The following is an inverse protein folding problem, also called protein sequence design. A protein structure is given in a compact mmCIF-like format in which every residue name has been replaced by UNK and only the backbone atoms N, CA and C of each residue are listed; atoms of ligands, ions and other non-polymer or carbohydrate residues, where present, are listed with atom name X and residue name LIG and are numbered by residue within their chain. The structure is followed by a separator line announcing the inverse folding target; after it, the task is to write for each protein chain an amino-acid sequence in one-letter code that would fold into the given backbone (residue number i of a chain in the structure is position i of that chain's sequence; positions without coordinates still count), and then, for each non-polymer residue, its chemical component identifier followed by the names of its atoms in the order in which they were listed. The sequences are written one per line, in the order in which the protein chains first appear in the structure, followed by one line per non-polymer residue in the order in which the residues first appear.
data_IF_527039325608
#
_entry.id   IF_527039325608
#
_cell.length_a   1.000
_cell.length_b   1.000
_cell.length_c   1.000
_cell.angle_alpha   90.00
_cell.angle_beta   90.00
_cell.angle_gamma   90.00
#
_symmetry.space_group_name_H-M   'P 1'
#
loop_
_entity.id
_entity.type
_entity.pdbx_description
1 polymer ?
#
# COMPACT_ATOMS: atom_id res chain seq x y z
N UNK A 1 -78.98 4.73 23.94
CA UNK A 1 -77.96 5.02 23.79
C UNK A 1 -76.65 4.88 23.87
N UNK A 2 -75.51 4.66 22.96
CA UNK A 2 -74.61 4.01 23.67
C UNK A 2 -73.37 4.71 21.96
N UNK A 3 -72.49 6.06 22.81
CA UNK A 3 -71.71 6.48 22.03
C UNK A 3 -70.89 5.44 21.70
N UNK A 4 -70.18 5.87 20.60
CA UNK A 4 -68.88 4.69 19.86
C UNK A 4 -68.41 5.98 19.37
N UNK A 5 -66.51 6.14 20.28
CA UNK A 5 -65.40 6.70 19.94
C UNK A 5 -64.72 6.37 18.79
N UNK A 6 -64.72 7.16 17.75
CA UNK A 6 -64.01 6.84 16.55
C UNK A 6 -62.70 7.70 16.80
N UNK A 7 -61.86 6.47 17.54
CA UNK A 7 -60.42 6.77 17.59
C UNK A 7 -59.81 6.76 16.31
N UNK A 8 -59.22 7.71 15.41
CA UNK A 8 -58.43 8.68 14.59
C UNK A 8 -56.98 8.36 14.84
N UNK A 9 -56.24 7.07 15.00
CA UNK A 9 -55.54 6.47 14.59
C UNK A 9 -54.28 7.05 13.40
N UNK A 10 -53.97 8.64 13.63
CA UNK A 10 -53.39 9.42 12.29
C UNK A 10 -51.63 9.24 12.63
N UNK A 11 -51.12 7.68 11.33
CA UNK A 11 -49.47 7.25 10.97
C UNK A 11 -49.15 8.65 10.53
N UNK A 12 -48.45 9.30 11.56
CA UNK A 12 -47.09 9.95 10.78
C UNK A 12 -46.73 9.29 10.05
N UNK A 13 -46.10 9.25 9.08
CA UNK A 13 -45.01 8.85 7.87
C UNK A 13 -44.48 9.71 8.45
N UNK A 14 -43.26 9.23 8.97
CA UNK A 14 -41.80 10.22 9.11
C UNK A 14 -41.54 9.79 7.30
N UNK A 15 -41.34 11.31 6.82
CA UNK A 15 -40.88 11.31 6.10
C UNK A 15 -39.42 11.96 6.23
N UNK A 16 -38.50 10.85 6.30
CA UNK A 16 -37.30 11.49 6.31
C UNK A 16 -37.03 12.43 5.20
N UNK A 17 -37.11 13.85 5.23
CA UNK A 17 -36.69 14.55 3.87
C UNK A 17 -35.24 14.34 4.23
N UNK A 18 -34.04 14.27 3.57
CA UNK A 18 -32.76 13.77 3.61
C UNK A 18 -32.58 15.93 3.51
N UNK A 19 -31.51 16.11 4.64
CA UNK A 19 -31.51 17.42 4.40
C UNK A 19 -30.30 17.69 3.30
N UNK A 20 -30.88 18.07 2.22
CA UNK A 20 -29.78 18.75 0.69
C UNK A 20 -28.92 19.11 2.20
N UNK A 21 -27.45 18.58 1.45
CA UNK A 21 -26.60 19.02 2.43
C UNK A 21 -25.73 20.34 1.63
N UNK A 22 -26.11 20.86 1.92
CA UNK A 22 -25.52 22.83 2.14
C UNK A 22 -23.77 22.16 1.24
N UNK A 23 -23.29 22.01 -0.30
CA UNK A 23 -22.19 21.70 -0.55
C UNK A 23 -21.05 22.95 -1.00
N UNK A 24 -21.81 24.43 -0.49
CA UNK A 24 -20.96 25.51 -0.39
C UNK A 24 -20.25 26.02 0.54
N UNK A 25 -20.32 25.39 1.73
CA UNK A 25 -19.70 25.52 3.10
C UNK A 25 -18.50 24.40 2.72
N UNK A 26 -17.32 25.03 3.39
CA UNK A 26 -16.20 23.32 3.67
C UNK A 26 -16.25 23.17 4.83
N UNK A 27 -15.84 21.96 4.81
CA UNK A 27 -16.55 20.29 5.95
C UNK A 27 -15.55 20.46 7.23
N UNK A 28 -16.40 20.43 8.10
CA UNK A 28 -15.74 20.76 9.75
C UNK A 28 -15.59 19.45 10.55
N UNK A 29 -14.23 19.56 10.47
CA UNK A 29 -13.86 17.90 10.95
C UNK A 29 -13.53 18.64 12.43
N UNK A 30 -13.43 17.55 13.56
CA UNK A 30 -13.69 17.05 15.04
C UNK A 30 -12.16 17.06 15.59
N UNK A 31 -11.24 16.20 14.49
CA UNK A 31 -10.43 15.40 14.58
C UNK A 31 -9.12 15.03 13.97
N UNK A 32 -8.40 15.09 13.83
CA UNK A 32 -7.46 14.98 12.61
C UNK A 32 -7.51 13.26 11.71
N UNK A 33 -7.85 12.48 12.60
CA UNK A 33 -8.41 11.02 11.95
C UNK A 33 -10.08 11.63 11.03
N UNK A 34 -11.18 12.31 11.26
CA UNK A 34 -11.89 12.94 10.64
C UNK A 34 -11.55 13.61 8.86
N UNK A 35 -10.78 14.70 9.24
CA UNK A 35 -9.52 14.88 8.55
C UNK A 35 -8.91 14.21 7.29
N UNK A 36 -8.36 13.55 7.69
CA UNK A 36 -7.46 12.68 7.30
C UNK A 36 -8.58 11.48 6.35
N UNK A 37 -9.22 11.04 6.88
CA UNK A 37 -10.12 9.96 6.69
C UNK A 37 -10.77 10.36 5.41
N UNK A 38 -11.33 11.66 5.31
CA UNK A 38 -12.23 12.24 4.41
C UNK A 38 -11.16 12.51 3.01
N UNK A 39 -9.76 12.87 3.24
CA UNK A 39 -8.78 13.39 2.14
C UNK A 39 -8.10 11.86 1.37
N UNK A 40 -8.52 10.91 2.56
CA UNK A 40 -8.19 9.10 1.54
C UNK A 40 -9.87 9.01 0.98
N UNK A 41 -10.39 9.14 1.03
CA UNK A 41 -12.07 8.89 0.40
C UNK A 41 -11.58 9.77 -0.76
N UNK A 42 -11.16 11.04 -0.84
CA UNK A 42 -11.86 12.11 -1.78
C UNK A 42 -9.93 11.82 -3.26
N UNK A 43 -9.04 11.02 -2.35
CA UNK A 43 -8.06 10.99 -3.25
C UNK A 43 -8.09 9.95 -3.91
N UNK A 44 -8.97 8.55 -3.30
CA UNK A 44 -9.41 7.53 -4.40
C UNK A 44 -10.80 7.90 -5.38
N UNK A 45 -11.62 8.93 -4.98
CA UNK A 45 -12.36 8.86 -6.41
C UNK A 45 -11.63 9.66 -7.21
N UNK A 46 -10.67 10.75 -6.87
CA UNK A 46 -9.60 11.30 -7.88
C UNK A 46 -9.15 10.23 -8.89
N UNK A 47 -7.99 9.51 -8.12
CA UNK A 47 -7.33 8.67 -9.16
C UNK A 47 -8.74 8.02 -10.18
N UNK A 48 -9.62 7.46 -9.37
CA UNK A 48 -10.50 6.74 -10.54
C UNK A 48 -10.88 7.96 -11.36
N UNK A 49 -11.25 9.35 -11.16
CA UNK A 49 -11.52 10.23 -12.31
C UNK A 49 -10.82 10.87 -13.18
N UNK A 50 -9.19 10.72 -12.94
CA UNK A 50 -7.98 11.25 -13.34
C UNK A 50 -7.42 10.19 -14.24
N UNK A 51 -7.55 9.06 -14.29
CA UNK A 51 -7.16 7.89 -15.26
C UNK A 51 -7.47 8.13 -16.85
N UNK A 52 -7.99 9.33 -16.92
CA UNK A 52 -8.00 9.33 -18.59
C UNK A 52 -8.90 9.36 -19.43
N UNK A 53 -8.89 8.35 -19.46
CA UNK A 53 -10.50 7.71 -20.41
C UNK A 53 -11.20 8.06 -19.99
N UNK A 54 -12.52 8.33 -21.62
CA UNK A 54 -13.61 9.24 -21.57
C UNK A 54 -14.60 8.48 -21.36
N UNK A 55 -14.16 7.21 -21.15
CA UNK A 55 -15.52 6.34 -20.89
C UNK A 55 -15.79 6.03 -19.17
N UNK A 56 -14.94 6.71 -18.46
CA UNK A 56 -14.89 6.83 -17.08
C UNK A 56 -16.19 8.01 -16.61
N UNK A 57 -16.08 8.90 -17.47
CA UNK A 57 -16.66 10.43 -17.19
C UNK A 57 -18.59 9.60 -18.05
N UNK A 58 -18.37 8.55 -18.29
CA UNK A 58 -19.87 8.04 -18.86
C UNK A 58 -20.54 6.68 -17.64
N UNK A 59 -19.39 6.79 -16.47
CA UNK A 59 -19.83 5.62 -15.61
C UNK A 59 -21.25 6.65 -14.48
N UNK A 60 -21.72 5.59 -13.82
CA UNK A 60 -23.23 6.22 -13.11
C UNK A 60 -22.57 6.25 -11.44
N UNK A 61 -21.81 7.44 -10.78
CA UNK A 61 -21.98 8.45 -10.24
C UNK A 61 -22.55 7.68 -8.57
N UNK A 62 -24.12 7.56 -8.76
CA UNK A 62 -24.29 7.06 -7.60
C UNK A 62 -24.33 5.68 -7.37
N UNK A 63 -23.75 4.68 -8.33
CA UNK A 63 -23.51 3.62 -8.24
C UNK A 63 -22.06 2.80 -8.39
N UNK A 64 -21.68 4.29 -8.37
CA UNK A 64 -19.92 3.96 -8.25
C UNK A 64 -19.75 4.03 -6.25
N UNK A 65 -20.68 5.25 -5.68
CA UNK A 65 -20.94 5.70 -4.79
C UNK A 65 -21.10 4.42 -3.64
N UNK A 66 -22.17 3.78 -4.48
CA UNK A 66 -22.75 2.62 -3.45
C UNK A 66 -22.02 1.42 -3.62
N UNK A 67 -21.55 1.06 -4.93
CA UNK A 67 -20.47 -0.20 -4.68
C UNK A 67 -19.02 0.52 -3.62
N UNK A 68 -18.56 1.12 -4.20
CA UNK A 68 -17.66 1.77 -2.92
C UNK A 68 -17.90 1.73 -1.60
N UNK A 69 -19.26 1.80 -0.93
CA UNK A 69 -19.64 1.91 0.28
C UNK A 69 -19.64 0.84 0.78
N UNK A 70 -20.32 -0.05 -0.27
CA UNK A 70 -20.79 -1.55 -0.02
C UNK A 70 -19.32 -2.43 0.44
N UNK A 71 -18.28 -2.33 -0.23
CA UNK A 71 -17.07 -3.00 0.00
C UNK A 71 -16.15 -2.49 0.50
N UNK A 72 -16.12 -1.51 1.42
CA UNK A 72 -15.18 -1.01 2.24
C UNK A 72 -14.72 -2.07 3.52
N UNK A 73 -15.41 -3.38 3.47
CA UNK A 73 -14.95 -4.30 4.86
C UNK A 73 -14.09 -5.52 3.87
N UNK A 74 -13.16 -5.33 2.42
CA UNK A 74 -13.09 -6.27 1.52
C UNK A 74 -13.71 -7.36 1.16
N UNK A 75 -14.81 -7.62 1.05
CA UNK A 75 -15.33 -8.75 0.39
C UNK A 75 -15.01 -9.12 -1.22
N UNK A 76 -15.20 -10.10 -1.62
CA UNK A 76 -14.69 -10.70 -2.49
C UNK A 76 -15.56 -9.98 -3.81
N UNK A 77 -14.07 -9.47 -5.14
CA UNK A 77 -14.65 -8.52 -6.13
C UNK A 77 -14.81 -9.55 -7.39
N UNK A 78 -14.40 -10.45 -7.36
CA UNK A 78 -14.19 -11.82 -8.28
C UNK A 78 -14.97 -11.67 -9.45
N UNK A 79 -16.50 -11.63 -8.94
CA UNK A 79 -17.36 -11.42 -9.79
C UNK A 79 -17.62 -10.27 -10.76
N UNK A 80 -16.91 -9.00 -9.95
CA UNK A 80 -17.07 -7.94 -10.93
C UNK A 80 -16.33 -7.97 -12.31
N UNK A 81 -15.28 -8.86 -12.10
CA UNK A 81 -13.92 -8.79 -13.41
C UNK A 81 -14.76 -8.90 -14.57
N UNK A 82 -15.88 -10.41 -14.30
CA UNK A 82 -16.71 -11.02 -15.74
C UNK A 82 -17.66 -9.37 -16.42
N UNK A 83 -17.79 -8.47 -14.82
CA UNK A 83 -18.57 -7.46 -15.49
C UNK A 83 -18.44 -6.52 -16.19
N UNK A 84 -16.82 -5.97 -15.47
CA UNK A 84 -16.52 -4.66 -16.09
C UNK A 84 -15.48 -5.13 -17.47
N UNK A 85 -15.31 -6.52 -17.81
CA UNK A 85 -14.68 -7.36 -19.26
C UNK A 85 -15.85 -6.73 -20.37
N UNK A 86 -17.13 -6.73 -19.81
CA UNK A 86 -18.24 -6.68 -20.61
C UNK A 86 -18.96 -4.88 -20.80
N UNK A 87 -18.11 -4.08 -19.77
CA UNK A 87 -18.14 -3.15 -19.89
C UNK A 87 -16.88 -2.00 -21.08
N UNK A 88 -15.88 -2.75 -20.34
CA UNK A 88 -14.73 -1.97 -20.99
C UNK A 88 -14.21 -2.73 -21.98
N UNK A 89 -14.59 -4.24 -22.15
CA UNK A 89 -14.18 -5.36 -23.31
C UNK A 89 -12.57 -5.66 -22.49
N UNK A 90 -11.93 -7.18 -23.46
CA UNK A 90 -11.00 -7.70 -22.70
C UNK A 90 -10.07 -7.12 -22.92
N UNK A 91 -9.53 -5.57 -23.24
CA UNK A 91 -8.46 -4.64 -23.43
C UNK A 91 -8.84 -3.77 -22.70
N UNK A 92 -9.98 -3.23 -21.83
CA UNK A 92 -10.43 -1.92 -21.53
C UNK A 92 -10.28 -0.95 -22.71
N UNK A 93 -10.71 -1.55 -24.09
CA UNK A 93 -10.61 -0.36 -24.89
C UNK A 93 -11.60 0.05 -25.69
N UNK A 94 -13.28 -0.86 -25.66
CA UNK A 94 -14.45 -0.64 -25.77
C UNK A 94 -15.17 -0.71 -24.86
N UNK A 95 -15.63 0.75 -24.77
CA UNK A 95 -16.71 0.71 -23.91
C UNK A 95 -18.15 0.47 -24.26
N UNK A 96 -19.06 -0.37 -23.66
CA UNK A 96 -20.64 -0.56 -23.78
C UNK A 96 -21.97 -0.16 -22.84
N UNK A 97 -22.07 0.24 -23.64
CA UNK A 97 -23.37 1.78 -22.82
C UNK A 97 -24.08 0.53 -22.22
N UNK A 98 -24.55 -0.79 -22.71
CA UNK A 98 -25.36 -1.68 -21.91
C UNK A 98 -25.61 -2.00 -20.38
N UNK A 99 -23.97 -2.00 -20.20
CA UNK A 99 -23.47 -2.39 -19.12
C UNK A 99 -23.06 -1.30 -18.26
N UNK A 100 -23.35 -0.31 -18.53
CA UNK A 100 -22.98 1.13 -17.93
C UNK A 100 -23.20 1.05 -15.86
N UNK A 101 -24.62 0.31 -15.76
CA UNK A 101 -25.00 0.25 -14.52
C UNK A 101 -24.49 -0.73 -13.35
N UNK A 102 -24.36 -1.73 -13.93
CA UNK A 102 -23.53 -3.02 -13.71
C UNK A 102 -22.36 -3.02 -13.23
N UNK A 103 -21.88 -2.28 -14.45
CA UNK A 103 -20.00 -1.84 -14.41
C UNK A 103 -19.86 -1.02 -13.90
N UNK A 104 -21.01 -0.07 -13.20
CA UNK A 104 -20.31 1.26 -12.38
C UNK A 104 -20.35 0.85 -10.83
N UNK A 105 -21.21 0.41 -10.82
CA UNK A 105 -21.30 -0.59 -9.42
C UNK A 105 -20.19 -1.65 -9.07
N UNK A 106 -19.64 -2.25 -10.28
CA UNK A 106 -18.72 -3.22 -9.84
C UNK A 106 -17.25 -2.27 -9.73
N UNK A 107 -17.48 -1.25 -10.65
CA UNK A 107 -16.31 -0.40 -10.33
C UNK A 107 -16.07 0.27 -9.10
N UNK A 108 -17.32 0.64 -8.10
CA UNK A 108 -17.15 0.89 -7.15
C UNK A 108 -16.87 0.35 -5.87
N UNK A 109 -17.29 -1.38 -5.98
CA UNK A 109 -16.68 -2.28 -5.03
C UNK A 109 -15.59 -2.29 -5.44
N UNK A 110 -14.91 -2.69 -6.78
CA UNK A 110 -13.16 -2.92 -6.78
C UNK A 110 -13.07 -1.54 -6.24
N UNK A 111 -13.29 -0.63 -6.25
CA UNK A 111 -12.37 0.65 -5.38
C UNK A 111 -12.30 0.42 -4.18
N UNK A 112 -13.54 0.20 -3.72
CA UNK A 112 -13.88 0.22 -2.32
C UNK A 112 -12.80 -1.14 -1.52
N UNK A 113 -12.65 -2.25 -2.23
CA UNK A 113 -12.04 -3.12 -1.97
C UNK A 113 -10.72 -2.86 -1.86
N UNK A 114 -10.44 -2.33 -3.04
CA UNK A 114 -8.48 -1.56 -3.43
C UNK A 114 -8.47 -0.79 -1.93
N UNK A 115 -9.03 -0.06 -1.57
CA UNK A 115 -8.63 0.97 -0.24
C UNK A 115 -8.99 0.18 0.83
N UNK A 116 -9.58 -0.60 1.07
CA UNK A 116 -9.85 -1.12 2.33
C UNK A 116 -8.27 -2.21 2.30
N UNK A 117 -7.97 -2.96 1.37
CA UNK A 117 -6.71 -3.63 1.48
C UNK A 117 -5.29 -2.93 1.28
N UNK A 118 -5.29 -1.91 0.52
CA UNK A 118 -4.26 -0.97 0.89
C UNK A 118 -4.16 -0.16 2.34
N UNK A 119 -5.17 0.16 2.88
CA UNK A 119 -4.98 0.66 4.35
C UNK A 119 -4.71 -0.54 5.23
N UNK A 120 -5.36 -1.69 5.43
CA UNK A 120 -4.95 -3.18 6.16
C UNK A 120 -3.26 -3.50 5.62
N UNK A 121 -3.15 -3.33 4.38
CA UNK A 121 -1.92 -3.27 4.39
C UNK A 121 -0.50 -2.28 5.03
N UNK A 122 -1.14 -1.20 5.11
CA UNK A 122 -0.44 -0.29 6.03
C UNK A 122 -0.57 -0.30 7.30
N UNK A 123 -1.68 -1.43 8.34
CA UNK A 123 -1.99 -2.09 9.61
C UNK A 123 -2.75 -0.40 9.74
N UNK A 124 -3.01 0.46 8.79
CA UNK A 124 -4.05 1.77 9.58
C UNK A 124 -5.62 1.73 10.03
N UNK A 125 -5.87 0.39 9.17
CA UNK A 125 -7.54 0.35 9.94
C UNK A 125 -8.27 1.39 11.05
N UNK A 126 -7.73 1.00 11.97
CA UNK A 126 -7.92 1.57 13.06
C UNK A 126 -7.72 2.99 13.17
N UNK A 127 -6.90 3.50 12.01
CA UNK A 127 -6.47 5.52 11.77
C UNK A 127 -7.68 5.96 10.66
N UNK A 128 -8.50 5.49 10.75
CA UNK A 128 -9.40 5.86 9.85
C UNK A 128 -10.89 5.47 10.03
N UNK A 129 -12.10 6.80 9.93
CA UNK A 129 -13.43 6.48 10.05
C UNK A 129 -13.94 6.58 8.81
N UNK A 130 -15.13 5.49 8.54
CA UNK A 130 -15.04 5.07 7.24
C UNK A 130 -16.24 6.24 6.70
N UNK A 131 -16.82 6.78 7.36
CA UNK A 131 -18.30 7.42 7.54
C UNK A 131 -17.29 8.41 6.73
N UNK A 132 -16.44 9.46 6.94
CA UNK A 132 -15.88 10.30 6.37
C UNK A 132 -14.66 9.70 5.43
N UNK A 133 -14.59 8.18 5.38
CA UNK A 133 -14.24 7.95 3.66
C UNK A 133 -14.72 8.00 2.65
N UNK A 134 -16.07 7.61 3.75
CA UNK A 134 -17.30 7.68 2.08
C UNK A 134 -17.82 8.91 1.79
N UNK A 135 -17.76 10.52 2.58
CA UNK A 135 -18.14 11.63 2.19
C UNK A 135 -16.82 11.91 1.68
N UNK A 136 -15.96 11.41 1.73
CA UNK A 136 -14.76 12.45 0.89
C UNK A 136 -14.86 11.91 -0.32
N UNK A 137 -14.58 10.25 -0.52
CA UNK A 137 -15.27 9.22 -1.98
C UNK A 137 -16.36 10.23 -2.68
N UNK A 138 -17.14 10.51 -2.37
CA UNK A 138 -18.68 10.89 -3.02
C UNK A 138 -18.31 12.58 -3.25
N UNK A 139 -17.43 13.05 -2.46
CA UNK A 139 -17.41 14.94 -2.62
C UNK A 139 -16.38 14.45 -3.52
N UNK A 140 -15.64 13.80 -3.60
CA UNK A 140 -14.37 13.44 -4.77
C UNK A 140 -14.83 13.62 -6.28
N UNK A 141 -15.82 12.38 -6.40
CA UNK A 141 -16.32 11.91 -7.63
C UNK A 141 -17.28 13.61 -8.33
N UNK A 142 -17.70 13.84 -7.38
CA UNK A 142 -18.49 15.36 -7.54
C UNK A 142 -17.65 16.89 -7.87
N UNK A 143 -16.02 16.35 -7.47
CA UNK A 143 -15.04 17.75 -7.38
C UNK A 143 -15.83 18.72 -6.47
N UNK A 144 -16.30 18.11 -4.91
CA UNK A 144 -16.71 19.65 -4.13
C UNK A 144 -15.81 19.10 -3.07
N UNK A 145 -14.56 18.55 -2.90
CA UNK A 145 -14.13 18.10 -2.00
C UNK A 145 -12.67 19.58 -2.16
N UNK A 146 -12.69 20.26 -3.27
CA UNK A 146 -11.73 21.48 -3.97
C UNK A 146 -12.43 22.39 -2.83
N UNK A 147 -13.65 22.48 -2.40
CA UNK A 147 -13.92 23.83 -2.07
C UNK A 147 -13.71 23.30 -0.42
N UNK A 148 -12.89 22.38 0.29
CA UNK A 148 -12.22 22.35 1.32
C UNK A 148 -10.91 22.20 1.19
N UNK A 149 -10.27 21.69 0.50
CA UNK A 149 -9.04 21.25 0.34
C UNK A 149 -8.69 22.23 -1.05
N UNK A 150 -6.92 21.89 -1.17
CA UNK A 150 -6.25 21.97 -2.07
C UNK A 150 -5.54 20.43 -2.32
N UNK A 151 -4.93 20.18 -3.65
CA UNK A 151 -4.86 18.98 -3.82
C UNK A 151 -3.50 18.76 -3.32
N UNK A 152 -2.42 19.54 -3.15
CA UNK A 152 -1.03 19.70 -2.62
C UNK A 152 -1.28 18.89 -1.23
N UNK A 153 -2.36 19.91 -0.48
CA UNK A 153 -2.52 20.12 0.91
C UNK A 153 -3.15 18.28 1.41
N UNK A 154 -3.94 17.75 0.11
CA UNK A 154 -4.36 16.19 0.30
C UNK A 154 -2.96 15.53 0.06
N UNK A 155 -2.34 15.39 -1.00
CA UNK A 155 -0.96 14.80 -0.76
C UNK A 155 -0.50 14.64 0.21
N UNK A 156 0.15 16.20 0.93
CA UNK A 156 1.17 15.92 2.07
C UNK A 156 0.55 15.07 3.36
N UNK A 157 -0.69 15.32 3.58
CA UNK A 157 -1.58 14.81 4.63
C UNK A 157 -1.43 13.37 4.30
N UNK A 158 -1.96 12.90 2.93
CA UNK A 158 -1.56 11.01 2.65
C UNK A 158 -0.34 10.63 3.12
N UNK A 159 0.70 11.48 2.60
CA UNK A 159 2.33 11.11 2.57
C UNK A 159 2.20 11.13 4.32
N UNK A 160 2.19 12.35 5.15
CA UNK A 160 2.33 12.04 6.43
C UNK A 160 1.62 11.30 7.21
N UNK A 161 0.45 10.43 6.83
CA UNK A 161 -0.07 9.43 7.44
C UNK A 161 0.50 8.05 7.03
N UNK A 162 1.32 8.04 5.91
CA UNK A 162 2.22 6.77 5.21
C UNK A 162 3.37 6.40 6.51
N UNK A 163 3.97 8.09 6.09
CA UNK A 163 4.88 7.68 6.89
C UNK A 163 4.75 7.44 8.42
N UNK A 164 3.76 8.35 9.50
CA UNK A 164 3.67 7.56 10.56
C UNK A 164 3.32 6.33 10.72
N UNK A 165 2.25 5.61 9.87
CA UNK A 165 2.30 4.01 9.87
C UNK A 165 3.09 2.97 9.97
N UNK A 166 4.06 3.47 8.69
CA UNK A 166 5.30 3.09 8.24
C UNK A 166 6.61 3.34 9.59
N UNK A 167 6.60 4.32 10.51
CA UNK A 167 7.11 4.34 11.67
C UNK A 167 6.83 3.47 12.69
N UNK A 168 5.52 3.35 12.97
CA UNK A 168 4.98 2.80 13.98
C UNK A 168 4.93 1.49 13.69
N UNK A 169 4.85 0.82 12.36
CA UNK A 169 4.94 -0.44 11.98
C UNK A 169 6.22 -0.89 12.24
N UNK A 170 7.34 -0.32 11.86
CA UNK A 170 8.84 -0.52 11.85
C UNK A 170 9.46 -0.58 13.54
N UNK A 171 8.87 -0.08 14.58
CA UNK A 171 8.87 0.28 15.87
C UNK A 171 8.51 -0.67 16.38
N UNK A 172 7.62 -1.44 16.33
CA UNK A 172 6.64 -2.69 16.47
C UNK A 172 7.61 -3.71 16.02
N UNK A 173 8.06 -4.12 14.70
CA UNK A 173 8.84 -5.08 14.38
C UNK A 173 9.90 -5.38 14.94
N UNK A 174 10.77 -4.27 15.19
CA UNK A 174 12.10 -4.14 15.75
C UNK A 174 11.77 -4.37 17.37
N UNK A 175 11.04 -3.87 17.76
CA UNK A 175 10.74 -3.93 18.82
C UNK A 175 10.40 -5.67 19.52
N UNK A 176 9.94 -6.52 18.50
CA UNK A 176 9.72 -7.87 18.32
C UNK A 176 10.78 -8.62 18.11
N UNK A 177 11.48 -7.94 17.26
CA UNK A 177 12.79 -8.88 16.80
C UNK A 177 14.00 -8.54 18.41
N UNK A 178 14.04 -7.72 19.22
CA UNK A 178 14.99 -7.36 19.97
C UNK A 178 14.57 -8.40 21.49
N UNK A 179 13.86 -8.94 21.05
CA UNK A 179 13.18 -10.34 21.90
C UNK A 179 14.06 -11.57 21.50
N UNK A 180 14.08 -11.39 20.10
CA UNK A 180 14.42 -13.48 19.95
C UNK A 180 15.73 -13.57 20.71
N UNK A 181 15.92 -15.10 20.79
CA UNK A 181 16.87 -15.47 21.68
C UNK A 181 18.02 -16.05 20.37
N UNK A 182 19.08 -15.64 20.61
CA UNK A 182 20.41 -15.62 19.85
C UNK A 182 19.75 -14.40 18.86
N UNK A 183 19.39 -13.87 18.36
CA UNK A 183 19.63 -12.64 17.49
C UNK A 183 21.07 -11.60 18.22
N UNK A 184 21.42 -11.09 17.20
CA UNK A 184 22.52 -10.07 17.40
C UNK A 184 22.09 -8.64 17.04
N UNK A 185 22.06 -8.05 18.09
CA UNK A 185 21.96 -6.48 18.05
C UNK A 185 23.03 -5.32 18.00
N UNK A 186 23.31 -5.39 16.79
CA UNK A 186 24.07 -3.98 16.40
C UNK A 186 23.97 -2.42 16.76
N UNK A 187 24.87 -1.88 17.35
CA UNK A 187 24.50 -0.49 17.75
C UNK A 187 23.61 0.29 17.26
N UNK A 188 23.97 0.66 15.90
CA UNK A 188 23.09 0.95 14.65
C UNK A 188 21.61 0.91 14.65
N UNK A 189 21.21 -0.37 15.43
CA UNK A 189 19.91 -0.81 15.69
C UNK A 189 19.16 -1.75 14.62
N UNK A 190 20.25 -2.04 13.74
CA UNK A 190 20.08 -3.67 12.78
C UNK A 190 19.91 -4.54 13.93
N UNK A 191 18.82 -5.93 13.63
CA UNK A 191 19.13 -6.75 14.09
C UNK A 191 19.24 -8.31 13.60
N UNK A 192 20.39 -8.96 13.51
CA UNK A 192 20.22 -10.09 12.88
C UNK A 192 20.28 -11.28 13.57
N UNK A 193 19.41 -12.57 13.33
CA UNK A 193 19.32 -13.59 13.38
C UNK A 193 19.52 -14.64 12.54
N UNK A 194 20.66 -15.78 12.94
CA UNK A 194 21.02 -16.75 12.23
C UNK A 194 20.14 -17.90 11.90
N UNK A 195 19.30 -18.13 11.26
CA UNK A 195 18.37 -19.42 10.62
C UNK A 195 19.45 -20.20 10.68
N UNK A 196 20.50 -19.88 9.41
CA UNK A 196 21.53 -21.41 9.59
C UNK A 196 22.93 -20.66 9.52
N UNK A 197 23.90 -21.24 10.45
CA UNK A 197 25.15 -20.84 10.17
C UNK A 197 25.92 -21.07 8.87
N UNK A 198 26.59 -20.54 8.20
CA UNK A 198 27.62 -20.55 7.04
C UNK A 198 28.95 -21.13 7.25
N UNK A 199 29.41 -21.81 6.78
CA UNK A 199 30.65 -22.29 6.72
C UNK A 199 31.58 -21.53 5.69
N UNK A 200 31.51 -21.23 5.16
CA UNK A 200 32.43 -20.33 4.30
C UNK A 200 33.17 -18.80 4.70
N UNK A 201 33.68 -17.94 4.15
CA UNK A 201 34.95 -17.11 4.37
C UNK A 201 33.21 -15.80 4.53
N UNK A 202 33.70 -14.75 4.98
CA UNK A 202 32.84 -13.70 4.88
C UNK A 202 33.47 -12.41 3.90
N UNK A 203 32.35 -11.86 3.10
CA UNK A 203 32.59 -10.88 2.11
C UNK A 203 33.32 -9.78 2.89
N UNK A 204 34.56 -9.24 1.95
CA UNK A 204 34.37 -7.79 2.64
C UNK A 204 33.79 -6.77 2.32
N UNK A 205 33.97 -5.63 3.02
CA UNK A 205 32.76 -4.43 2.39
C UNK A 205 32.62 -4.14 1.16
N UNK A 206 33.98 -3.99 0.09
CA UNK A 206 34.13 -3.81 -1.45
C UNK A 206 34.23 -4.89 -2.28
N UNK A 207 32.96 -6.25 -1.58
CA UNK A 207 33.39 -7.55 -2.17
C UNK A 207 32.18 -7.33 -3.26
N UNK A 208 31.80 -8.37 -4.08
CA UNK A 208 30.80 -8.51 -5.16
C UNK A 208 30.28 -9.71 -4.30
N UNK A 209 28.90 -9.63 -4.03
CA UNK A 209 28.13 -11.03 -3.73
C UNK A 209 27.05 -11.44 -4.34
N UNK A 210 26.62 -12.45 -4.16
CA UNK A 210 25.89 -13.40 -4.78
C UNK A 210 24.93 -13.75 -3.76
N UNK A 211 23.84 -13.44 -3.49
CA UNK A 211 22.29 -13.29 -2.37
C UNK A 211 20.74 -14.56 -3.21
N UNK A 212 20.68 -15.12 -2.21
CA UNK A 212 18.73 -15.14 -2.55
C UNK A 212 18.73 -14.05 -1.20
N UNK A 213 17.26 -13.68 -1.50
CA UNK A 213 16.62 -12.84 -0.26
C UNK A 213 14.60 -13.00 -0.89
N UNK A 214 14.59 -13.04 0.32
CA UNK A 214 13.25 -12.53 0.83
C UNK A 214 12.71 -10.85 1.48
N UNK A 215 12.31 -10.39 0.98
CA UNK A 215 12.12 -8.90 1.35
C UNK A 215 10.59 -9.07 2.31
N UNK A 216 10.19 -8.56 3.37
CA UNK A 216 8.96 -8.52 3.84
C UNK A 216 9.05 -7.00 4.43
N UNK A 217 8.12 -6.77 4.33
CA UNK A 217 7.87 -5.54 4.83
C UNK A 217 7.57 -4.95 6.75
N UNK A 218 7.26 -4.27 7.25
CA UNK A 218 7.75 -4.56 8.94
C UNK A 218 6.04 -5.02 9.69
N UNK A 219 5.10 -5.13 8.61
CA UNK A 219 3.55 -6.23 8.84
C UNK A 219 4.03 -7.46 8.28
N UNK A 220 5.06 -8.07 7.84
CA UNK A 220 5.47 -9.24 7.22
C UNK A 220 4.95 -9.95 5.83
N UNK A 221 4.19 -8.72 5.17
CA UNK A 221 3.84 -9.20 3.82
C UNK A 221 5.16 -8.91 3.26
N UNK A 222 5.14 -10.16 2.15
CA UNK A 222 5.99 -10.34 0.78
C UNK A 222 6.11 -9.08 0.19
N UNK A 223 7.52 -8.65 -0.29
CA UNK A 223 7.14 -7.32 -0.62
C UNK A 223 8.06 -7.75 -2.33
N UNK A 224 9.48 -8.65 -2.23
CA UNK A 224 10.57 -9.61 -3.03
C UNK A 224 10.67 -10.84 -3.13
N UNK A 225 10.40 -11.81 -3.55
CA UNK A 225 11.15 -13.06 -3.32
C UNK A 225 12.38 -13.59 -4.34
N UNK A 226 13.64 -13.26 -4.31
CA UNK A 226 14.62 -13.62 -5.37
C UNK A 226 14.27 -15.16 -5.77
N UNK A 227 13.73 -15.84 -4.92
CA UNK A 227 13.83 -17.81 -5.65
C UNK A 227 12.63 -17.44 -6.63
N UNK A 228 11.52 -16.71 -6.76
CA UNK A 228 10.53 -16.51 -7.37
C UNK A 228 10.44 -15.84 -8.84
N UNK A 229 12.12 -15.54 -8.62
CA UNK A 229 12.17 -13.73 -9.90
C UNK A 229 13.09 -14.49 -10.96
N UNK A 230 12.69 -14.38 -12.02
CA UNK A 230 12.95 -15.10 -13.29
C UNK A 230 13.60 -13.86 -13.56
N UNK A 231 15.28 -14.00 -14.67
CA UNK A 231 15.78 -13.28 -15.04
C UNK A 231 14.96 -12.91 -16.56
N UNK A 232 15.83 -12.26 -17.59
CA UNK A 232 15.17 -11.94 -18.69
C UNK A 232 14.98 -13.64 -19.49
N UNK A 233 16.32 -14.09 -19.43
CA UNK A 233 16.20 -15.63 -19.95
C UNK A 233 15.00 -16.27 -19.42
N UNK A 234 13.96 -16.18 -18.02
CA UNK A 234 13.33 -16.52 -17.71
C UNK A 234 14.12 -18.10 -16.49
N UNK A 235 15.29 -17.73 -16.15
CA UNK A 235 15.68 -18.46 -15.57
C UNK A 235 16.11 -18.14 -14.00
N UNK A 236 15.93 -18.47 -12.46
CA UNK A 236 15.59 -18.21 -11.56
C UNK A 236 17.26 -18.34 -11.49
N UNK A 237 18.11 -16.84 -10.88
CA UNK A 237 19.22 -17.37 -10.38
C UNK A 237 19.64 -16.30 -8.88
N UNK A 238 20.82 -16.62 -8.69
CA UNK A 238 21.31 -15.56 -7.17
C UNK A 238 21.70 -14.30 -7.68
N UNK A 239 20.99 -13.18 -7.18
CA UNK A 239 21.37 -12.17 -7.55
C UNK A 239 22.69 -11.25 -7.14
N UNK A 240 23.42 -10.69 -7.63
CA UNK A 240 24.33 -10.19 -8.16
C UNK A 240 24.64 -8.75 -7.53
N UNK A 241 25.07 -8.43 -6.60
CA UNK A 241 25.26 -7.15 -6.15
C UNK A 241 26.80 -6.73 -5.62
N UNK A 242 27.14 -5.30 -5.43
CA UNK A 242 28.33 -4.86 -5.34
C UNK A 242 28.13 -3.79 -3.58
N UNK A 243 28.66 -4.52 -2.49
CA UNK A 243 29.00 -3.98 -1.65
C UNK A 243 29.24 -2.26 -1.44
N UNK A 244 30.20 -1.83 -1.95
CA UNK A 244 30.23 -0.90 -2.06
C UNK A 244 29.56 0.19 -2.99
N UNK A 245 28.58 0.10 -2.54
CA UNK A 245 27.56 1.29 -3.35
C UNK A 245 26.59 0.52 -4.26
N UNK A 246 26.69 -0.73 -3.98
CA UNK A 246 25.34 -1.01 -5.29
C UNK A 246 24.14 -1.44 -4.42
N UNK A 247 23.81 -1.50 -2.93
CA UNK A 247 23.06 -2.12 -1.67
C UNK A 247 22.73 -1.20 -1.19
N UNK A 248 21.66 -0.89 -0.05
CA UNK A 248 21.47 0.23 0.68
C UNK A 248 22.26 -0.37 2.36
N UNK A 249 22.05 0.45 3.04
CA UNK A 249 23.21 0.70 3.66
C UNK A 249 23.35 -0.42 5.29
N UNK A 250 22.11 -1.01 5.42
CA UNK A 250 22.10 -2.03 6.15
C UNK A 250 22.75 -3.14 5.71
N UNK A 251 22.37 -3.35 3.90
CA UNK A 251 23.51 -4.88 3.24
C UNK A 251 24.71 -3.98 3.75
N UNK A 252 25.12 -2.89 2.99
CA UNK A 252 26.51 -2.85 3.34
C UNK A 252 27.37 -3.20 4.58
N UNK A 253 26.48 -3.32 5.75
CA UNK A 253 27.06 -3.36 7.52
C UNK A 253 27.10 -4.61 7.80
N UNK A 254 25.76 -5.59 6.97
CA UNK A 254 25.78 -6.75 7.82
C UNK A 254 26.25 -7.92 6.90
N UNK A 255 26.51 -7.95 5.67
CA UNK A 255 26.83 -8.49 4.54
C UNK A 255 28.17 -8.96 4.95
N UNK A 256 28.76 -8.56 5.01
CA UNK A 256 30.75 -8.26 5.86
C UNK A 256 30.80 -9.63 7.10
N UNK A 257 29.60 -9.47 7.54
CA UNK A 257 29.33 -10.11 9.59
C UNK A 257 29.01 -11.46 8.98
N UNK A 258 28.44 -11.78 7.49
CA UNK A 258 27.80 -13.57 7.03
C UNK A 258 28.59 -13.94 6.54
N UNK A 259 28.15 -15.45 6.68
CA UNK A 259 29.31 -16.86 6.27
C UNK A 259 28.88 -17.06 5.28
N UNK A 260 29.34 -17.74 3.94
CA UNK A 260 28.58 -18.02 2.92
C UNK A 260 28.22 -19.44 3.22
N UNK A 261 27.19 -19.66 2.33
CA UNK A 261 26.65 -20.73 2.89
C UNK A 261 25.77 -20.35 3.96
N UNK A 262 25.42 -19.50 4.80
CA UNK A 262 24.71 -19.02 5.72
C UNK A 262 23.36 -18.72 5.61
N UNK A 263 22.17 -18.44 6.14
CA UNK A 263 21.05 -17.83 6.03
C UNK A 263 20.85 -17.08 7.20
N UNK A 264 20.71 -15.39 7.23
CA UNK A 264 20.26 -14.38 7.89
C UNK A 264 18.92 -14.10 7.84
N UNK A 265 18.33 -13.88 8.97
CA UNK A 265 16.99 -12.82 9.04
C UNK A 265 17.53 -11.64 9.68
N UNK A 266 17.49 -10.27 9.03
CA UNK A 266 17.91 -9.12 8.92
C UNK A 266 16.71 -8.42 9.37
N UNK A 267 16.64 -7.65 10.70
CA UNK A 267 16.16 -6.52 10.40
C UNK A 267 16.46 -4.98 10.39
N UNK A 268 16.13 -4.00 9.64
CA UNK A 268 16.53 -3.32 9.67
C UNK A 268 15.86 -2.12 9.23
N UNK A 269 16.38 -1.23 10.62
CA UNK A 269 15.98 0.31 10.64
C UNK A 269 15.71 1.28 9.57
N UNK A 270 14.03 2.29 9.03
CA UNK A 270 14.14 2.48 7.50
C UNK A 270 15.43 3.64 7.65
N UNK A 271 16.27 4.32 8.26
CA UNK A 271 17.38 5.24 7.92
C UNK A 271 18.62 4.47 7.49
N UNK A 272 18.44 3.07 8.01
CA UNK A 272 19.58 2.07 6.71
C UNK A 272 18.74 1.34 5.72
N UNK A 273 17.63 1.60 5.48
CA UNK A 273 17.21 1.01 4.37
C UNK A 273 16.55 2.03 3.41
N UNK A 274 15.72 2.27 2.81
CA UNK A 274 15.37 3.58 1.51
C UNK A 274 15.57 5.15 1.96
N UNK A 275 15.29 5.19 3.65
CA UNK A 275 15.64 6.76 4.60
C UNK A 275 13.66 7.27 3.58
N UNK A 276 13.49 8.58 4.10
CA UNK A 276 12.52 9.51 3.54
C UNK A 276 11.79 9.33 2.09
N UNK A 277 12.95 8.87 1.12
CA UNK A 277 12.52 8.84 -0.09
C UNK A 277 11.35 7.86 -0.15
N UNK A 278 11.33 6.41 0.60
CA UNK A 278 10.29 5.44 0.78
C UNK A 278 9.56 5.69 1.74
N UNK A 279 8.79 6.86 2.32
CA UNK A 279 8.03 6.73 3.92
C UNK A 279 8.49 6.40 4.99
N UNK A 280 9.89 6.25 5.12
CA UNK A 280 10.28 5.82 6.22
C UNK A 280 10.19 4.33 7.07
N UNK A 281 9.86 3.43 5.63
CA UNK A 281 9.85 1.98 5.66
C UNK A 281 10.81 1.27 6.59
N UNK A 282 10.81 0.21 7.68
CA UNK A 282 12.02 -0.31 8.24
C UNK A 282 11.74 -1.87 7.47
N UNK A 283 12.61 -2.67 7.29
CA UNK A 283 12.52 -3.69 6.33
C UNK A 283 12.97 -4.96 7.30
N UNK A 284 12.32 -6.12 7.45
CA UNK A 284 13.00 -7.65 7.17
C UNK A 284 13.46 -8.17 5.88
N UNK A 285 14.52 -8.64 6.07
CA UNK A 285 15.35 -9.17 4.56
C UNK A 285 15.05 -10.98 5.62
N UNK A 286 14.98 -12.20 4.69
CA UNK A 286 16.02 -12.93 5.19
C UNK A 286 16.96 -13.20 3.65
N UNK A 287 18.10 -13.51 4.19
CA UNK A 287 18.99 -13.26 3.16
C UNK A 287 20.11 -14.44 3.15
N UNK A 288 19.98 -15.32 1.91
CA UNK A 288 20.75 -16.66 1.79
C UNK A 288 22.57 -15.87 1.43
N UNK A 289 23.64 -15.98 1.98
CA UNK A 289 24.63 -15.73 0.86
C UNK A 289 25.09 -16.80 0.04
N UNK A 290 25.53 -16.97 -0.84
CA UNK A 290 25.24 -17.96 -1.80
C UNK A 290 27.27 -17.76 -1.70
N UNK A 291 27.71 -16.90 -2.50
CA UNK A 291 29.12 -16.51 -2.83
C UNK A 291 29.49 -15.13 -2.81
N UNK A 292 31.00 -14.94 -2.50
CA UNK A 292 31.51 -13.59 -2.68
C UNK A 292 32.96 -13.43 -3.33
N UNK A 293 33.09 -12.67 -4.09
CA UNK A 293 34.27 -12.36 -4.70
C UNK A 293 34.62 -10.89 -4.59
N UNK A 294 36.11 -10.88 -5.24
CA UNK A 294 36.60 -9.48 -5.40
C UNK A 294 36.07 -8.43 -6.46
N UNK A 295 35.55 -7.12 -6.05
CA UNK A 295 34.60 -6.60 -6.97
C UNK A 295 34.73 -6.50 -8.49
N UNK A 296 33.84 -6.37 -9.00
CA UNK A 296 34.15 -6.43 -11.02
C UNK A 296 34.04 -8.45 -10.78
N UNK A 297 33.80 -9.20 -10.07
CA UNK A 297 34.03 -10.21 -10.72
C UNK A 297 32.32 -11.23 -10.74
N UNK A 298 31.35 -10.78 -10.30
CA UNK A 298 29.94 -11.03 -10.57
C UNK A 298 29.26 -9.77 -11.21
N UNK A 299 29.59 -8.51 -10.93
CA UNK A 299 28.62 -7.10 -11.25
C UNK A 299 30.36 -6.44 -11.61
N UNK A 300 29.43 -6.56 -13.64
CA UNK A 300 30.73 -5.97 -14.60
C UNK A 300 30.74 -4.03 -14.15
N UNK A 301 31.55 -3.46 -13.99
CA UNK A 301 31.92 -2.34 -14.12
C UNK A 301 30.78 -1.36 -15.20
N UNK A 302 30.03 -0.58 -15.24
CA UNK A 302 29.07 -0.29 -16.44
C UNK A 302 30.22 0.89 -17.08
N UNK A 303 30.94 0.02 -18.29
CA UNK A 303 31.60 0.91 -18.70
C UNK A 303 31.17 2.54 -18.98
N UNK A 304 31.27 3.15 -18.65
CA UNK A 304 31.01 4.72 -18.62
C UNK A 304 31.49 4.91 -20.55
N UNK A 305 30.13 5.50 -20.96
CA UNK A 305 29.91 5.63 -22.51
C UNK A 305 31.00 6.61 -23.04
N UNK A 306 31.03 7.36 -21.92
CA UNK A 306 32.07 9.11 -21.84
C UNK A 306 33.54 8.32 -21.33
N UNK A 307 34.29 7.83 -22.02
CA UNK A 307 35.62 7.69 -21.48
C UNK A 307 36.24 8.52 -21.23
N UNK A 308 36.33 9.74 -19.83
CA UNK A 308 37.33 10.21 -19.43
C UNK A 308 37.28 10.29 -17.67
#
# INVERSE_FOLDING_TARGET
MKYLSFIILSSLMFFSCGEKKDISKPIEFKNQKEKLSYILGAINAKTLSNSGEASFSQLDKELLIKGFNENLNGNSTEECLQTLQKLFGATYQDFNKKYVKEGSLCMGRMTGYAFYFDIKKLGGLNDVDLEFVKRGYEDGLYKRDTVTFKEKEMQEEMQNFIVKLNEINGEKMLAKAKIIKGAEIFENGIIMETLRPGKGTQPSATDDVKVHYILTSALGDTVQNSYTMKNEAGIIEAVSLQLSGGVILGWSYVLPKMKKGGMYRVYIPWNLAYGEQQGRESLCFVIELIDHAKTGSFVKPEMNPNGQ
#
